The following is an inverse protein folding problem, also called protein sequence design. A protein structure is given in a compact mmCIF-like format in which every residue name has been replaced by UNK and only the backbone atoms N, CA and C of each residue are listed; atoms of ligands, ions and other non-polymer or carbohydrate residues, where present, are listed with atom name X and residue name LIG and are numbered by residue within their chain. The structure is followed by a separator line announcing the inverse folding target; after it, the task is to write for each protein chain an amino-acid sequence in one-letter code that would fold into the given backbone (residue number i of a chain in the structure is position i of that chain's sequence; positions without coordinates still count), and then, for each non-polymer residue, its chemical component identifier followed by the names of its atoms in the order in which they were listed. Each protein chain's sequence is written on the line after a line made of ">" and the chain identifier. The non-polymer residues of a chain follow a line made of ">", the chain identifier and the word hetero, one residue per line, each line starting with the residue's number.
data_IF_852673241309
#
_entry.id   IF_852673241309
#
_cell.length_a   1.000
_cell.length_b   1.000
_cell.length_c   1.000
_cell.angle_alpha   90.00
_cell.angle_beta   90.00
_cell.angle_gamma   90.00
#
_symmetry.space_group_name_H-M   'P 1'
#
loop_
_entity.id
_entity.type
_entity.pdbx_description
1 polymer ?
#
# COMPACT_ATOMS: atom_id res chain seq x y z
N UNK A 1 -34.41 37.28 5.55
CA UNK A 1 -32.95 37.51 6.08
C UNK A 1 -31.83 37.48 5.40
N UNK A 2 -31.08 39.06 5.47
CA UNK A 2 -30.04 39.73 4.93
C UNK A 2 -29.03 38.90 5.36
N UNK A 3 -28.22 38.19 4.85
CA UNK A 3 -26.86 36.97 5.11
C UNK A 3 -25.80 37.31 5.73
N UNK A 4 -24.93 37.22 6.48
CA UNK A 4 -23.68 37.64 6.91
C UNK A 4 -22.94 37.93 5.75
N UNK A 5 -22.36 39.14 5.65
CA UNK A 5 -21.05 38.85 4.79
C UNK A 5 -19.98 38.46 4.89
N UNK A 6 -19.40 37.58 3.69
CA UNK A 6 -18.22 36.94 4.69
C UNK A 6 -16.91 37.31 3.65
N UNK A 7 -16.25 37.29 5.16
CA UNK A 7 -14.52 37.90 4.70
C UNK A 7 -13.93 38.03 3.68
N UNK A 8 -12.84 38.25 3.12
CA UNK A 8 -12.22 37.83 1.58
C UNK A 8 -11.65 36.51 1.66
N UNK A 9 -11.27 36.20 3.18
CA UNK A 9 -10.37 34.47 3.18
C UNK A 9 -11.21 33.77 3.01
N UNK A 10 -12.72 33.97 3.49
CA UNK A 10 -14.30 33.19 3.57
C UNK A 10 -14.10 32.85 2.82
N UNK A 11 -14.63 33.80 1.46
CA UNK A 11 -15.46 34.02 0.19
C UNK A 11 -13.76 32.72 -0.85
N UNK A 12 -12.57 33.39 -0.33
CA UNK A 12 -11.93 32.81 -1.14
C UNK A 12 -12.10 30.80 -1.07
N UNK A 13 -11.74 30.59 0.36
CA UNK A 13 -11.95 29.30 0.75
C UNK A 13 -13.49 28.25 0.41
N UNK A 14 -14.65 29.17 0.06
CA UNK A 14 -15.83 29.16 -0.28
C UNK A 14 -15.89 28.81 -1.75
N UNK A 15 -15.26 29.79 -2.47
CA UNK A 15 -14.36 29.20 -4.11
C UNK A 15 -13.75 27.89 -4.27
N UNK A 16 -12.62 27.58 -3.79
CA UNK A 16 -12.15 27.13 -3.80
C UNK A 16 -12.90 25.30 -3.34
N UNK A 17 -13.54 25.32 -2.45
CA UNK A 17 -14.40 24.15 -1.84
C UNK A 17 -15.76 24.13 -3.40
N UNK A 18 -15.97 24.83 -3.84
CA UNK A 18 -17.03 24.69 -4.89
C UNK A 18 -16.41 23.87 -6.47
N UNK A 19 -14.85 24.12 -6.11
CA UNK A 19 -14.04 24.03 -7.74
C UNK A 19 -13.50 22.87 -7.13
N UNK A 20 -13.40 22.07 -5.92
CA UNK A 20 -13.14 20.72 -5.33
C UNK A 20 -14.00 20.14 -6.07
N UNK A 21 -15.31 20.37 -5.43
CA UNK A 21 -16.13 19.23 -5.55
C UNK A 21 -16.89 19.20 -6.83
N UNK A 22 -17.31 20.38 -7.68
CA UNK A 22 -16.93 20.32 -9.20
C UNK A 22 -15.66 19.39 -10.00
N UNK A 23 -14.46 19.52 -9.67
CA UNK A 23 -13.46 18.24 -10.14
C UNK A 23 -13.95 16.70 -9.66
N UNK A 24 -14.20 17.23 -8.33
CA UNK A 24 -14.58 15.24 -7.67
C UNK A 24 -15.44 14.84 -9.02
N UNK A 25 -16.78 15.62 -9.37
CA UNK A 25 -17.59 14.54 -9.94
C UNK A 25 -17.08 14.69 -11.40
N UNK A 26 -16.21 15.21 -12.12
CA UNK A 26 -15.68 14.54 -13.01
C UNK A 26 -14.66 13.20 -12.62
N UNK A 27 -14.19 12.94 -12.04
CA UNK A 27 -12.97 11.90 -11.52
C UNK A 27 -14.32 10.82 -10.54
N UNK A 28 -15.55 10.65 -10.88
CA UNK A 28 -16.52 8.89 -10.86
C UNK A 28 -16.31 8.93 -9.41
N UNK A 29 -16.05 9.62 -8.49
CA UNK A 29 -15.93 8.61 -7.27
C UNK A 29 -14.93 9.03 -6.17
N UNK A 30 -14.78 8.18 -5.39
CA UNK A 30 -14.03 7.82 -4.07
C UNK A 30 -12.81 7.04 -4.02
N UNK A 31 -12.85 5.63 -5.25
CA UNK A 31 -12.15 4.47 -5.03
C UNK A 31 -10.78 4.88 -5.48
N UNK A 32 -9.76 6.17 -4.60
CA UNK A 32 -8.70 6.03 -5.06
C UNK A 32 -8.48 5.88 -3.46
N UNK A 33 -6.99 5.97 -3.34
CA UNK A 33 -6.24 5.58 -2.08
C UNK A 33 -6.21 6.86 -1.32
N UNK A 34 -6.30 6.77 -0.18
CA UNK A 34 -6.55 8.29 0.85
C UNK A 34 -5.56 9.06 0.95
N UNK A 35 -4.66 9.15 -0.03
CA UNK A 35 -3.52 9.48 0.21
C UNK A 35 -3.48 10.47 -1.48
N UNK A 36 -4.10 9.92 -1.96
CA UNK A 36 -4.37 10.88 -3.35
C UNK A 36 -5.53 11.49 -3.23
N UNK A 37 -6.21 10.95 -2.13
CA UNK A 37 -7.87 11.76 -1.33
C UNK A 37 -7.22 13.43 -0.98
N UNK A 38 -6.34 12.91 0.00
CA UNK A 38 -5.52 13.91 0.84
C UNK A 38 -4.74 15.01 -0.10
N UNK A 39 -4.12 14.86 -1.27
CA UNK A 39 -3.73 15.71 -2.22
C UNK A 39 -4.52 16.27 -2.70
N UNK A 40 -5.41 15.92 -3.33
CA UNK A 40 -6.43 16.56 -4.18
C UNK A 40 -6.85 17.49 -3.26
N UNK A 41 -7.61 16.95 -2.04
CA UNK A 41 -8.50 18.31 -1.00
C UNK A 41 -7.10 19.23 -0.97
N UNK A 42 -6.23 19.16 -0.47
CA UNK A 42 -4.98 20.06 -0.39
C UNK A 42 -4.88 21.32 -1.58
N UNK A 43 -4.46 20.60 -2.76
CA UNK A 43 -4.78 20.31 -3.94
C UNK A 43 -6.21 22.05 -4.46
N UNK A 44 -7.27 21.32 -3.62
CA UNK A 44 -8.53 22.11 -4.22
C UNK A 44 -8.51 22.84 -3.59
N UNK A 45 -8.30 23.27 -2.13
CA UNK A 45 -8.88 24.30 -0.87
C UNK A 45 -7.21 24.56 -0.82
N UNK A 46 -6.44 24.96 -1.36
CA UNK A 46 -5.30 25.42 -1.15
C UNK A 46 -4.30 25.77 0.04
N UNK A 47 -4.21 24.70 0.50
CA UNK A 47 -4.06 24.26 1.86
C UNK A 47 -2.73 22.87 2.29
N UNK A 48 -2.27 23.16 2.99
CA UNK A 48 -1.11 22.30 3.28
C UNK A 48 -1.61 20.67 3.70
N UNK A 49 -1.15 20.25 2.60
CA UNK A 49 -1.41 18.39 3.22
C UNK A 49 -1.47 17.84 4.62
N UNK A 50 -0.70 18.32 5.41
CA UNK A 50 -0.22 18.09 6.55
C UNK A 50 -1.65 19.41 7.27
N UNK A 51 -2.15 19.65 7.06
CA UNK A 51 -2.73 20.48 7.54
C UNK A 51 -4.60 19.93 7.18
N UNK A 52 -4.35 18.99 6.11
CA UNK A 52 -5.34 18.10 6.02
C UNK A 52 -5.48 17.08 6.66
N UNK A 53 -4.26 16.32 7.06
CA UNK A 53 -3.74 15.25 7.98
C UNK A 53 -3.81 15.19 8.98
N UNK A 54 -4.03 17.19 9.92
CA UNK A 54 -4.00 17.17 11.52
C UNK A 54 -5.44 17.20 11.40
N UNK A 55 -6.39 17.98 10.23
CA UNK A 55 -8.05 18.02 10.25
C UNK A 55 -8.51 16.68 10.42
N UNK A 56 -8.16 15.52 9.84
CA UNK A 56 -8.49 14.29 9.65
C UNK A 56 -8.27 13.47 10.97
N UNK A 57 -7.25 13.84 11.55
CA UNK A 57 -6.72 13.16 12.91
C UNK A 57 -7.34 13.67 14.08
N UNK A 58 -7.88 15.22 13.97
CA UNK A 58 -8.48 15.65 14.76
C UNK A 58 -10.17 15.17 14.85
N UNK A 59 -10.49 14.83 13.68
CA UNK A 59 -12.19 14.57 13.30
C UNK A 59 -11.85 13.17 13.90
N UNK A 60 -10.75 12.75 13.58
CA UNK A 60 -11.06 10.89 14.57
C UNK A 60 -10.70 11.03 15.80
N UNK A 61 -10.01 11.42 16.37
CA UNK A 61 -9.69 12.30 17.79
C UNK A 61 -11.26 12.68 18.61
N UNK A 62 -11.67 13.64 18.13
CA UNK A 62 -13.28 14.45 18.42
C UNK A 62 -14.37 13.36 18.51
N UNK A 63 -14.41 12.50 17.37
CA UNK A 63 -14.85 11.24 17.96
C UNK A 63 -14.56 10.39 19.24
N UNK A 64 -15.04 10.72 20.19
CA UNK A 64 -15.27 9.55 21.05
C UNK A 64 -15.43 8.42 20.79
N UNK A 65 -14.78 7.26 19.68
CA UNK A 65 -15.27 5.77 19.49
C UNK A 65 -14.93 5.36 20.90
N UNK A 66 -16.51 4.46 21.06
CA UNK A 66 -17.15 3.80 22.36
C UNK A 66 -15.87 3.34 22.70
N UNK A 67 -15.02 2.87 23.86
CA UNK A 67 -13.78 2.18 24.10
C UNK A 67 -14.09 0.83 23.88
N UNK A 68 -13.34 0.40 22.49
CA UNK A 68 -13.00 -0.66 21.97
C UNK A 68 -12.18 -1.38 23.66
N UNK A 69 -12.73 -2.09 23.78
CA UNK A 69 -11.70 -3.23 24.71
C UNK A 69 -10.44 -3.59 23.99
N UNK A 70 -9.22 -3.05 24.16
CA UNK A 70 -8.38 -3.80 23.43
C UNK A 70 -8.11 -5.01 24.21
N UNK A 71 -8.45 -5.91 23.10
CA UNK A 71 -7.91 -7.32 23.09
C UNK A 71 -6.64 -7.89 22.34
N UNK A 72 -5.64 -7.19 23.20
CA UNK A 72 -4.18 -7.41 22.97
C UNK A 72 -3.92 -9.00 24.38
N UNK A 73 -4.47 -9.66 24.05
CA UNK A 73 -4.08 -11.01 24.37
C UNK A 73 -3.31 -12.20 23.43
N UNK A 74 -2.38 -11.61 23.63
CA UNK A 74 -1.50 -13.00 22.56
C UNK A 74 -2.11 -14.32 22.80
N UNK A 75 -2.77 -14.71 22.19
CA UNK A 75 -3.17 -16.50 22.55
C UNK A 75 -1.54 -17.28 22.46
N UNK A 76 -1.78 -17.68 23.73
CA UNK A 76 -0.32 -18.69 24.44
C UNK A 76 -0.68 -19.80 22.89
N UNK A 77 0.48 -20.54 22.07
CA UNK A 77 0.29 -21.41 21.52
C UNK A 77 0.99 -22.68 22.15
N UNK A 78 0.32 -23.38 21.91
CA UNK A 78 0.71 -24.78 22.83
C UNK A 78 0.81 -25.61 21.37
N UNK A 79 2.19 -25.99 21.92
CA UNK A 79 2.48 -27.18 21.21
C UNK A 79 1.85 -28.18 21.20
N UNK A 80 1.61 -28.43 19.66
CA UNK A 80 0.89 -29.83 19.11
C UNK A 80 1.77 -31.11 19.85
N UNK A 81 0.86 -32.29 20.22
CA UNK A 81 1.24 -33.51 20.52
C UNK A 81 2.15 -33.50 19.18
N UNK A 82 3.70 -34.37 19.52
CA UNK A 82 4.39 -35.07 18.30
C UNK A 82 3.27 -36.40 17.51
N UNK A 83 2.27 -36.97 17.85
CA UNK A 83 1.93 -37.56 16.52
C UNK A 83 1.04 -36.97 15.83
N UNK A 84 0.67 -35.74 16.27
CA UNK A 84 -0.25 -34.96 14.98
C UNK A 84 0.85 -33.99 14.15
N UNK A 85 2.21 -33.78 14.90
CA UNK A 85 2.90 -33.24 14.03
C UNK A 85 3.52 -34.61 13.03
N UNK A 86 3.69 -35.49 12.66
CA UNK A 86 4.33 -36.47 12.19
C UNK A 86 2.86 -36.64 11.09
N UNK A 87 1.93 -37.02 11.26
CA UNK A 87 0.89 -37.18 10.35
C UNK A 87 0.80 -36.09 9.82
N UNK A 88 1.16 -34.60 10.35
CA UNK A 88 0.80 -33.27 9.25
C UNK A 88 1.99 -34.06 8.40
N UNK A 89 3.23 -33.93 9.09
CA UNK A 89 4.24 -33.84 8.22
C UNK A 89 4.27 -35.17 7.01
N UNK A 90 3.68 -36.36 7.42
CA UNK A 90 3.68 -37.28 5.93
C UNK A 90 2.81 -36.36 5.46
N UNK A 91 1.61 -36.22 5.52
CA UNK A 91 0.15 -35.85 4.45
C UNK A 91 1.27 -34.89 3.43
N UNK A 92 1.77 -33.93 4.04
CA UNK A 92 2.58 -32.80 3.24
C UNK A 92 3.46 -33.34 2.00
N UNK A 93 4.58 -34.38 3.06
CA UNK A 93 5.48 -34.87 1.97
C UNK A 93 4.92 -35.84 0.94
N UNK A 94 3.82 -36.09 1.22
CA UNK A 94 2.77 -37.25 0.31
C UNK A 94 2.64 -36.71 -0.41
N UNK A 95 1.69 -35.17 -0.85
CA UNK A 95 1.87 -34.37 -0.92
C UNK A 95 3.14 -33.41 -2.67
N UNK A 96 3.81 -33.34 -1.91
CA UNK A 96 4.84 -32.81 -2.98
C UNK A 96 5.70 -34.23 -3.36
N UNK A 97 5.31 -35.41 -2.82
CA UNK A 97 5.88 -36.44 -4.23
C UNK A 97 5.05 -37.12 -5.15
N UNK A 98 3.89 -36.54 -4.84
CA UNK A 98 2.75 -36.23 -6.09
C UNK A 98 3.11 -35.60 -7.02
N UNK A 99 3.66 -34.45 -6.84
CA UNK A 99 3.56 -33.30 -7.32
C UNK A 99 5.17 -33.56 -8.38
N UNK A 100 6.18 -34.66 -7.55
CA UNK A 100 7.07 -35.07 -8.36
C UNK A 100 7.95 -35.81 -9.90
N UNK A 101 6.34 -36.83 -10.21
CA UNK A 101 6.85 -37.59 -11.08
C UNK A 101 5.93 -37.22 -12.39
N UNK A 102 5.81 -35.43 -12.88
CA UNK A 102 5.79 -34.76 -14.01
C UNK A 102 6.65 -34.30 -14.60
N UNK A 103 7.92 -34.31 -14.35
CA UNK A 103 9.12 -33.58 -14.81
C UNK A 103 10.33 -34.70 -15.51
N UNK A 104 9.71 -35.25 -16.77
CA UNK A 104 10.88 -36.01 -17.81
C UNK A 104 12.20 -35.22 -17.53
N UNK A 105 13.11 -36.52 -18.21
CA UNK A 105 14.33 -36.66 -18.72
C UNK A 105 14.97 -35.25 -19.57
N UNK A 106 15.39 -33.88 -18.82
CA UNK A 106 16.04 -32.93 -20.05
C UNK A 106 17.08 -33.10 -19.25
N UNK A 107 18.35 -33.79 -19.81
CA UNK A 107 19.36 -33.51 -19.90
C UNK A 107 20.19 -32.13 -20.16
N UNK A 108 20.81 -31.79 -18.87
CA UNK A 108 21.78 -30.86 -18.93
C UNK A 108 22.48 -30.78 -19.45
N UNK A 109 22.89 -30.57 -20.84
CA UNK A 109 23.58 -29.96 -21.88
C UNK A 109 24.47 -28.68 -21.29
N UNK A 110 25.37 -29.10 -20.58
CA UNK A 110 26.32 -27.36 -19.90
C UNK A 110 27.21 -27.32 -21.27
N UNK A 111 26.15 -26.04 -22.00
CA UNK A 111 27.67 -25.55 -23.35
C UNK A 111 28.18 -24.70 -22.35
N UNK A 112 29.42 -25.28 -22.60
CA UNK A 112 30.78 -23.78 -22.16
C UNK A 112 30.19 -23.13 -23.05
N UNK A 113 30.17 -21.78 -22.48
CA UNK A 113 30.73 -20.52 -23.36
C UNK A 113 32.13 -20.13 -22.88
N UNK A 114 32.51 -19.78 -24.55
CA UNK A 114 34.25 -19.19 -23.86
C UNK A 114 33.99 -17.97 -23.45
N UNK A 115 35.08 -17.55 -22.35
CA UNK A 115 35.06 -15.93 -21.94
C UNK A 115 35.46 -14.98 -22.83
N UNK A 116 34.68 -14.19 -23.17
CA UNK A 116 34.87 -13.17 -24.19
C UNK A 116 35.79 -12.12 -23.26
N UNK A 117 37.34 -12.17 -23.86
CA UNK A 117 37.99 -11.22 -23.59
C UNK A 117 37.80 -10.01 -23.29
N UNK A 118 38.52 -8.88 -22.58
CA UNK A 118 37.93 -7.77 -21.69
C UNK A 118 39.37 -7.05 -22.75
N UNK A 119 38.21 -6.29 -23.80
CA UNK A 119 39.80 -5.42 -24.35
C UNK A 119 38.88 -4.00 -24.27
N UNK A 120 40.19 -3.17 -23.19
CA UNK A 120 40.47 -2.04 -22.51
C UNK A 120 41.10 -1.47 -23.69
N UNK A 121 40.09 -0.45 -24.26
CA UNK A 121 40.94 0.23 -25.28
C UNK A 121 41.54 1.73 -24.58
N UNK A 122 42.51 1.79 -24.43
CA UNK A 122 43.42 2.98 -24.22
C UNK A 122 43.18 3.69 -25.15
N UNK A 123 42.35 5.24 -25.01
CA UNK A 123 42.86 6.36 -25.38
C UNK A 123 44.19 6.93 -25.33
N UNK A 124 44.44 7.69 -26.50
CA UNK A 124 46.10 8.48 -26.22
C UNK A 124 45.48 9.62 -26.36
N UNK A 125 45.96 10.29 -25.33
CA UNK A 125 45.93 12.09 -24.93
C UNK A 125 46.63 12.95 -26.30
N UNK A 126 45.68 13.46 -27.00
CA UNK A 126 45.86 14.80 -28.02
C UNK A 126 45.18 16.07 -27.76
#
# INVERSE_FOLDING_TARGET
>A
MPGKRLNENQQRFVRNLVNYFQRELENKGPLLPLNCIQERVANGLDISIHTVGNCLRKASASAKAPAQPSISKKLKTTNSPEPIKMETRDVLYDMYAEDSTEETEEEIHIKEEPEKEIFIKEEPLI
#
